data_IF_624138763806
#
_entry.id   IF_624138763806
#
_cell.length_a   1.000
_cell.length_b   1.000
_cell.length_c   1.000
_cell.angle_alpha   90.00
_cell.angle_beta   90.00
_cell.angle_gamma   90.00
#
_symmetry.space_group_name_H-M   'P 1'
#
loop_
_entity.id
_entity.type
_entity.pdbx_description
1 polymer ?
#
# COMPACT_ATOMS: atom_id res chain seq x y z
N UNK A 1 7.41 -10.26 22.64
CA UNK A 1 7.16 -10.06 20.94
C UNK A 1 6.12 -9.71 20.28
N UNK A 2 6.45 -7.74 20.46
CA UNK A 2 5.38 -7.15 19.85
C UNK A 2 4.72 -7.80 19.10
N UNK A 3 3.13 -8.14 18.83
CA UNK A 3 2.39 -9.06 17.50
C UNK A 3 2.43 -8.18 16.25
N UNK A 4 3.66 -8.59 15.40
CA UNK A 4 3.89 -7.93 14.30
C UNK A 4 2.43 -8.13 13.34
N UNK A 5 1.75 -6.73 13.53
CA UNK A 5 0.93 -6.68 12.62
C UNK A 5 0.68 -7.15 11.26
N UNK A 6 0.73 -8.41 10.49
CA UNK A 6 0.56 -8.65 9.54
C UNK A 6 -0.16 -8.03 8.86
N UNK A 7 -1.27 -7.37 8.82
CA UNK A 7 -2.21 -6.54 8.05
C UNK A 7 -1.25 -5.92 7.57
N UNK A 8 -0.77 -4.71 8.18
CA UNK A 8 0.35 -3.22 8.05
C UNK A 8 1.30 -4.12 7.08
N UNK A 9 1.92 -5.15 7.45
CA UNK A 9 3.02 -5.75 6.51
C UNK A 9 2.64 -5.91 5.27
N UNK A 10 1.54 -6.60 4.84
CA UNK A 10 0.74 -7.20 3.80
C UNK A 10 0.20 -5.52 3.30
N UNK A 11 0.00 -4.77 3.94
CA UNK A 11 -0.14 -3.34 3.01
C UNK A 11 1.15 -2.99 2.67
N UNK A 12 2.41 -2.61 3.30
CA UNK A 12 3.61 -2.87 2.89
C UNK A 12 4.14 -3.15 1.43
N UNK A 13 3.95 -4.57 1.59
CA UNK A 13 4.10 -5.72 0.36
C UNK A 13 3.43 -5.05 -1.07
N UNK A 14 1.79 -5.10 -1.00
CA UNK A 14 0.93 -4.20 -1.72
C UNK A 14 1.33 -2.88 -2.00
N UNK A 15 1.70 -2.11 -1.36
CA UNK A 15 2.07 -0.69 -1.57
C UNK A 15 3.96 -0.71 -2.85
N UNK A 16 4.68 -1.70 -2.24
CA UNK A 16 5.80 -2.32 -3.50
C UNK A 16 5.23 -2.72 -4.31
N UNK A 17 4.32 -3.86 -4.79
CA UNK A 17 3.87 -4.47 -5.78
C UNK A 17 3.64 -3.17 -6.57
N UNK A 18 3.21 -1.99 -6.28
CA UNK A 18 1.96 -0.75 -6.55
C UNK A 18 3.14 -0.42 -7.46
N UNK A 19 4.19 0.16 -6.67
CA UNK A 19 5.59 1.06 -7.10
C UNK A 19 5.69 -0.12 -8.51
N UNK A 20 6.63 -1.15 -7.73
CA UNK A 20 6.95 -2.21 -9.22
C UNK A 20 5.99 -2.07 -10.55
N UNK A 21 4.64 -2.06 -10.43
CA UNK A 21 3.74 -1.89 -11.33
C UNK A 21 3.91 -0.53 -12.24
N UNK A 22 4.05 0.62 -11.58
CA UNK A 22 4.81 2.27 -12.64
C UNK A 22 5.90 1.51 -13.13
N UNK A 23 6.83 0.82 -12.51
CA UNK A 23 8.09 0.45 -13.41
C UNK A 23 8.02 -0.21 -14.96
N UNK A 24 7.04 -1.36 -14.97
CA UNK A 24 6.40 -2.19 -15.77
C UNK A 24 5.64 -1.52 -16.97
N UNK A 25 4.88 0.11 -16.40
CA UNK A 25 4.28 0.45 -17.14
C UNK A 25 4.84 1.61 -18.36
N UNK A 26 5.56 2.04 -17.08
CA UNK A 26 6.82 2.79 -17.40
C UNK A 26 7.10 2.17 -19.32
N UNK A 27 8.04 1.42 -18.85
CA UNK A 27 8.05 -0.05 -19.96
C UNK A 27 7.65 -0.45 -20.96
N UNK A 28 5.99 -1.06 -20.84
CA UNK A 28 5.30 -0.43 -21.60
C UNK A 28 5.08 0.63 -22.77
N UNK A 29 5.23 2.08 -22.13
CA UNK A 29 5.48 3.11 -22.21
C UNK A 29 3.22 3.40 -22.25
N UNK A 30 2.80 2.92 -21.18
CA UNK A 30 1.54 2.89 -21.11
C UNK A 30 1.12 4.03 -20.19
N UNK A 31 0.78 5.43 -20.57
CA UNK A 31 0.18 6.34 -20.02
C UNK A 31 -1.05 6.31 -18.87
N UNK A 32 -1.88 5.19 -19.21
CA UNK A 32 -3.09 4.85 -18.70
C UNK A 32 -2.64 3.75 -17.41
N UNK A 33 -1.97 2.63 -17.71
CA UNK A 33 -1.48 2.06 -17.00
C UNK A 33 -0.35 2.57 -15.36
N UNK A 34 0.71 3.65 -16.22
CA UNK A 34 1.30 4.56 -15.07
C UNK A 34 0.29 5.22 -13.70
N UNK A 35 -0.83 5.90 -14.73
CA UNK A 35 -1.94 6.68 -14.07
C UNK A 35 -2.39 5.56 -12.80
N UNK A 36 -3.11 4.74 -13.43
CA UNK A 36 -3.65 3.56 -12.70
C UNK A 36 -2.93 3.20 -11.45
N UNK A 37 -1.58 2.71 -11.61
CA UNK A 37 -0.37 2.17 -10.39
C UNK A 37 -0.42 3.59 -9.46
N UNK A 38 -0.18 4.73 -10.26
CA UNK A 38 -0.37 5.73 -9.06
C UNK A 38 -1.04 5.93 -8.04
N UNK A 39 -2.38 5.56 -8.13
CA UNK A 39 -3.90 5.69 -7.93
C UNK A 39 -3.58 4.55 -7.02
N UNK A 40 -3.18 3.00 -7.25
CA UNK A 40 -3.41 2.54 -6.88
C UNK A 40 -2.12 2.51 -5.76
N UNK A 41 -0.96 2.92 -5.55
CA UNK A 41 -0.21 3.42 -4.76
C UNK A 41 -0.88 4.06 -3.81
N UNK A 42 -1.31 5.52 -4.20
CA UNK A 42 -2.13 6.20 -3.09
C UNK A 42 -3.21 5.70 -2.41
N UNK A 43 -3.95 4.73 -2.95
CA UNK A 43 -5.42 3.66 -2.29
C UNK A 43 -4.71 2.71 -1.95
N UNK A 44 -3.82 1.85 -1.59
CA UNK A 44 -3.00 0.96 -0.81
C UNK A 44 -2.29 2.11 0.47
N UNK A 45 -1.46 2.81 0.52
CA UNK A 45 -0.96 3.55 1.33
C UNK A 45 -1.88 3.99 2.07
N UNK A 46 -2.70 5.11 1.78
CA UNK A 46 -4.00 5.18 1.94
C UNK A 46 -4.80 5.05 3.23
N UNK A 47 -5.34 3.52 2.83
CA UNK A 47 -5.99 2.11 3.35
C UNK A 47 -5.18 1.92 4.66
N UNK A 48 -3.54 1.33 4.42
CA UNK A 48 -2.75 1.22 4.79
C UNK A 48 -2.87 2.20 6.40
N UNK A 49 -2.51 3.48 5.79
CA UNK A 49 -2.68 4.60 7.43
C UNK A 49 -3.94 4.89 7.71
N UNK A 50 -4.69 4.40 6.89
CA UNK A 50 -6.32 4.40 7.66
C UNK A 50 -6.32 3.20 8.56
N UNK A 51 -5.83 1.67 8.30
CA UNK A 51 -5.94 0.67 9.21
C UNK A 51 -5.36 0.85 10.36
N UNK A 52 -3.95 1.60 10.35
CA UNK A 52 -3.24 1.65 11.06
C UNK A 52 -4.00 2.52 12.18
N UNK A 53 -4.25 3.68 12.12
CA UNK A 53 -5.03 4.41 12.77
C UNK A 53 -6.61 3.87 13.92
N UNK A 54 -7.18 2.97 12.82
CA UNK A 54 -8.20 2.46 13.33
C UNK A 54 -7.81 1.23 14.31
N UNK A 55 -6.60 1.23 14.17
CA UNK A 55 -5.74 -0.79 14.97
C UNK A 55 -5.69 0.10 16.72
N UNK A 56 -4.88 1.75 16.33
CA UNK A 56 -4.69 2.86 17.43
C UNK A 56 -5.83 2.48 18.24
N UNK A 57 -6.94 3.10 17.66
CA UNK A 57 -8.47 2.90 18.08
C UNK A 57 -8.64 1.63 19.23
N UNK A 58 -8.07 0.79 18.69
CA UNK A 58 -8.87 -0.63 19.33
C UNK A 58 -7.92 -1.21 20.08
N UNK A 59 -6.52 -0.36 20.55
CA UNK A 59 -5.73 -0.78 20.79
C UNK A 59 -4.91 -2.34 20.84
N UNK A 60 -5.05 -2.10 19.63
CA UNK A 60 -3.90 -3.31 18.96
C UNK A 60 -3.15 -2.97 18.46
N UNK A 61 -2.34 -1.48 18.57
CA UNK A 61 -1.08 -0.55 18.97
C UNK A 61 -1.45 0.74 19.54
N UNK A 62 -0.14 0.30 20.20
CA UNK A 62 -0.04 1.34 21.61
C UNK A 62 0.75 2.73 20.34
#
# INVERSE_FOLDING_TARGET
>A
MKKMNWLLLLFAFAAVFSIMLIGVFIAEKSPAGIIASIVLVCAVMGGGFTLKKKMREQGLLD
#
